data_IF_622990079452
#
_entry.id   IF_622990079452
#
_cell.length_a   1.000
_cell.length_b   1.000
_cell.length_c   1.000
_cell.angle_alpha   90.00
_cell.angle_beta   90.00
_cell.angle_gamma   90.00
#
_symmetry.space_group_name_H-M   'P 1'
#
loop_
_entity.id
_entity.type
_entity.pdbx_description
1 polymer ?
#
# COMPACT_ATOMS: atom_id res chain seq x y z
N UNK A 1 6.69 -34.95 -22.75
CA UNK A 1 7.20 -34.47 -21.92
C UNK A 1 5.73 -33.54 -21.33
N UNK A 2 5.77 -33.57 -20.31
CA UNK A 2 4.30 -32.88 -19.58
C UNK A 2 4.43 -31.64 -19.50
N UNK A 3 3.47 -30.95 -20.14
CA UNK A 3 3.45 -28.85 -19.93
C UNK A 3 3.46 -28.80 -18.32
N UNK A 4 4.04 -28.27 -17.69
CA UNK A 4 4.04 -27.80 -16.77
C UNK A 4 3.15 -26.42 -16.09
N UNK A 5 1.93 -26.72 -16.35
CA UNK A 5 1.11 -25.37 -16.08
C UNK A 5 1.75 -24.62 -14.83
N UNK A 6 2.25 -23.24 -15.72
CA UNK A 6 2.13 -22.45 -14.75
C UNK A 6 1.34 -21.23 -14.09
N UNK A 7 1.08 -20.58 -13.23
CA UNK A 7 0.31 -19.36 -13.06
C UNK A 7 1.35 -18.21 -12.25
N UNK A 8 0.64 -16.70 -12.47
CA UNK A 8 1.08 -15.78 -11.67
C UNK A 8 0.37 -15.96 -10.61
N UNK A 9 1.30 -15.52 -9.35
CA UNK A 9 0.92 -14.78 -8.19
C UNK A 9 -0.24 -13.47 -8.29
N UNK A 10 -1.38 -13.49 -7.87
CA UNK A 10 -1.80 -12.28 -8.02
C UNK A 10 -1.46 -11.05 -7.14
N UNK A 11 -0.78 -11.68 -6.78
CA UNK A 11 -0.41 -10.82 -4.86
C UNK A 11 1.27 -10.54 -5.43
N UNK A 12 1.82 -11.17 -4.95
CA UNK A 12 3.33 -10.97 -5.89
C UNK A 12 3.97 -10.47 -7.23
N UNK A 13 2.95 -11.15 -7.83
CA UNK A 13 3.78 -11.47 -9.46
C UNK A 13 4.18 -12.53 -9.89
N UNK A 14 4.86 -13.57 -8.81
CA UNK A 14 5.75 -14.37 -8.95
C UNK A 14 5.28 -15.28 -10.03
N UNK A 15 6.07 -16.00 -10.78
CA UNK A 15 5.20 -16.48 -11.83
C UNK A 15 6.06 -18.71 -11.34
N UNK A 16 4.82 -19.34 -10.71
CA UNK A 16 5.16 -20.46 -10.00
C UNK A 16 4.51 -21.33 -10.61
N UNK A 17 4.81 -22.94 -10.55
CA UNK A 17 4.31 -24.33 -10.64
C UNK A 17 2.77 -24.24 -10.45
N UNK A 18 1.99 -24.30 -11.11
CA UNK A 18 0.15 -25.05 -10.66
C UNK A 18 0.24 -25.72 -9.38
N UNK A 19 1.48 -26.84 -9.12
CA UNK A 19 1.17 -28.00 -8.54
C UNK A 19 1.25 -26.94 -6.93
N UNK A 20 2.15 -25.45 -6.81
CA UNK A 20 1.75 -25.14 -5.27
C UNK A 20 0.62 -24.76 -4.48
N UNK A 21 0.08 -24.64 -3.57
CA UNK A 21 -1.11 -24.44 -2.83
C UNK A 21 -1.01 -22.96 -1.99
N UNK A 22 0.49 -22.49 -2.00
CA UNK A 22 0.91 -21.69 -1.49
C UNK A 22 2.48 -20.97 -2.31
N UNK A 23 1.82 -19.86 -2.02
CA UNK A 23 3.10 -18.64 -2.61
C UNK A 23 4.42 -18.34 -2.13
N UNK A 24 5.14 -18.97 -2.48
CA UNK A 24 6.63 -19.93 -1.73
C UNK A 24 7.25 -18.43 -1.56
N UNK A 25 6.98 -17.24 -1.96
CA UNK A 25 7.43 -15.84 -2.04
C UNK A 25 7.12 -15.25 -1.00
N UNK A 26 5.27 -14.85 -1.19
CA UNK A 26 4.84 -14.03 -0.12
C UNK A 26 4.02 -14.65 0.63
N UNK A 27 3.89 -16.15 0.32
CA UNK A 27 2.72 -16.93 1.66
C UNK A 27 1.35 -16.58 1.06
N UNK A 28 0.94 -15.75 -0.17
CA UNK A 28 -0.40 -16.39 -0.29
C UNK A 28 -0.98 -18.06 -0.76
N UNK A 29 -2.13 -18.22 -0.05
CA UNK A 29 -2.57 -19.25 -0.89
C UNK A 29 -2.88 -19.31 -2.45
N UNK A 30 -2.77 -20.07 -2.86
CA UNK A 30 -2.76 -20.40 -4.80
C UNK A 30 -3.77 -21.42 -5.17
N UNK A 31 -4.58 -21.64 -4.15
CA UNK A 31 -5.97 -22.47 -4.66
C UNK A 31 -6.52 -21.39 -5.71
N UNK A 32 -6.45 -22.05 -6.94
CA UNK A 32 -6.72 -20.80 -7.90
C UNK A 32 -7.93 -21.36 -8.59
N UNK A 33 -9.60 -21.97 -7.55
CA UNK A 33 -10.42 -21.50 -8.04
C UNK A 33 -10.91 -20.17 -6.77
N UNK A 34 -9.93 -19.09 -7.95
CA UNK A 34 -10.31 -17.71 -6.87
C UNK A 34 -11.95 -17.38 -6.90
N UNK A 35 -11.63 -17.08 -5.84
CA UNK A 35 -12.71 -16.14 -5.01
C UNK A 35 -12.20 -14.87 -5.51
N UNK A 36 -11.89 -14.63 -6.77
CA UNK A 36 -11.98 -13.45 -7.94
C UNK A 36 -14.09 -13.78 -7.81
N UNK A 37 -14.39 -12.52 -7.34
CA UNK A 37 -15.82 -12.55 -7.32
C UNK A 37 -16.07 -12.03 -8.79
N UNK A 38 -17.45 -11.80 -9.09
CA UNK A 38 -17.62 -11.47 -10.69
C UNK A 38 -17.05 -9.85 -10.74
N UNK A 39 -16.59 -8.85 -9.36
CA UNK A 39 -16.32 -7.52 -9.39
C UNK A 39 -14.70 -7.54 -9.84
N UNK A 40 -13.92 -8.81 -9.80
CA UNK A 40 -12.48 -8.74 -10.44
C UNK A 40 -11.52 -8.53 -9.01
N UNK A 41 -12.05 -8.65 -7.92
CA UNK A 41 -11.57 -8.49 -6.49
C UNK A 41 -11.03 -9.68 -6.21
N UNK A 42 -9.52 -10.07 -5.64
CA UNK A 42 -9.29 -10.72 -5.37
C UNK A 42 -8.80 -10.86 -3.53
N UNK A 43 -9.54 -10.79 -2.48
CA UNK A 43 -8.72 -10.56 -1.04
C UNK A 43 -7.56 -11.33 -0.94
N UNK A 44 -6.90 -10.71 0.12
CA UNK A 44 -5.38 -11.25 0.09
C UNK A 44 -5.52 -13.21 0.92
N UNK A 45 -5.52 -13.85 0.32
CA UNK A 45 -5.97 -15.60 0.75
C UNK A 45 -5.37 -15.51 2.22
N UNK A 46 -6.23 -15.80 3.04
CA UNK A 46 -5.76 -15.79 4.70
C UNK A 46 -4.42 -16.85 4.44
N UNK A 47 -3.48 -15.56 4.88
CA UNK A 47 -2.12 -16.12 4.78
C UNK A 47 -1.97 -17.56 5.81
N UNK A 48 -1.59 -18.66 5.50
CA UNK A 48 -1.30 -20.08 6.32
C UNK A 48 -0.61 -19.18 7.97
N UNK A 49 -1.27 -18.91 8.55
CA UNK A 49 -0.41 -19.01 9.69
C UNK A 49 0.98 -19.52 10.31
N UNK A 50 1.76 -18.52 10.31
CA UNK A 50 3.59 -18.98 10.16
C UNK A 50 3.90 -18.97 9.61
N UNK A 51 3.89 -18.77 7.93
CA UNK A 51 4.03 -18.32 6.73
C UNK A 51 5.66 -17.43 6.78
N UNK A 52 6.85 -18.68 6.38
CA UNK A 52 7.65 -18.24 6.55
C UNK A 52 8.44 -18.04 4.87
N UNK A 53 9.18 -16.56 5.49
CA UNK A 53 9.46 -15.77 3.77
C UNK A 53 10.60 -15.88 4.05
N UNK A 54 11.73 -16.71 3.68
CA UNK A 54 12.86 -16.45 3.33
C UNK A 54 13.74 -15.00 2.47
N UNK A 55 14.71 -14.14 3.08
CA UNK A 55 15.62 -13.28 2.48
C UNK A 55 16.92 -13.27 2.92
N UNK A 56 17.76 -13.36 2.24
CA UNK A 56 19.56 -13.35 2.33
C UNK A 56 19.61 -14.68 3.06
N UNK A 57 19.99 -14.65 4.55
CA UNK A 57 20.47 -16.12 5.09
C UNK A 57 19.42 -15.32 6.73
N UNK A 58 18.08 -14.72 6.44
CA UNK A 58 17.36 -14.56 7.48
C UNK A 58 15.90 -14.75 6.90
N UNK A 59 14.65 -14.64 8.08
CA UNK A 59 13.61 -15.42 7.65
C UNK A 59 12.65 -14.19 8.34
N UNK A 60 11.51 -13.83 7.25
CA UNK A 60 10.30 -13.71 8.22
C UNK A 60 9.25 -14.11 8.51
N UNK A 61 8.87 -14.60 9.80
CA UNK A 61 7.19 -15.28 10.18
C UNK A 61 6.50 -14.43 10.19
N UNK A 62 5.47 -14.46 9.67
CA UNK A 62 4.19 -13.86 10.14
C UNK A 62 3.26 -14.24 10.66
N UNK A 63 2.89 -14.30 12.43
CA UNK A 63 2.15 -14.66 13.21
C UNK A 63 1.07 -14.01 13.72
N UNK A 64 -0.15 -14.96 13.70
CA UNK A 64 -0.92 -14.06 14.09
C UNK A 64 -2.68 -14.01 13.22
N UNK A 65 -3.70 -13.97 13.37
CA UNK A 65 -4.58 -13.74 12.23
C UNK A 65 -5.46 -12.69 12.35
N UNK A 66 -5.45 -11.79 14.07
CA UNK A 66 -6.09 -10.34 14.02
C UNK A 66 -5.25 -9.71 13.96
N UNK A 67 -4.55 -9.66 14.92
CA UNK A 67 -3.24 -8.36 14.86
C UNK A 67 -2.14 -8.73 14.31
N UNK A 68 -1.63 -8.86 13.00
CA UNK A 68 -0.59 -10.03 12.85
C UNK A 68 1.09 -8.98 13.44
N UNK A 69 2.01 -10.14 13.13
CA UNK A 69 3.31 -9.65 14.13
C UNK A 69 4.46 -10.25 12.63
N UNK A 70 5.26 -9.09 12.85
CA UNK A 70 6.51 -9.97 11.78
C UNK A 70 7.18 -10.26 12.46
N UNK A 71 8.01 -11.11 12.70
CA UNK A 71 9.02 -11.80 13.88
C UNK A 71 10.23 -12.53 12.89
N UNK A 72 11.08 -11.57 12.89
CA UNK A 72 11.96 -11.51 12.19
C UNK A 72 13.40 -12.56 12.73
N UNK A 73 14.25 -13.46 12.15
CA UNK A 73 15.65 -13.62 12.35
C UNK A 73 16.06 -13.46 11.70
N UNK A 74 17.26 -12.40 11.80
CA UNK A 74 18.38 -11.34 11.07
C UNK A 74 19.50 -12.37 11.80
N UNK A 75 20.30 -12.42 10.11
CA UNK A 75 21.64 -12.82 9.98
C UNK A 75 22.32 -11.97 9.72
N UNK A 76 23.57 -11.93 10.55
CA UNK A 76 24.73 -11.03 10.62
C UNK A 76 25.04 -10.06 9.68
N UNK A 77 24.69 -10.52 8.30
CA UNK A 77 24.69 -10.09 7.20
C UNK A 77 23.62 -8.99 6.76
N UNK A 78 22.40 -9.57 7.08
CA UNK A 78 21.52 -8.79 6.72
C UNK A 78 20.84 -7.69 7.62
N UNK A 79 19.88 -6.85 7.09
CA UNK A 79 19.47 -5.51 7.68
C UNK A 79 18.35 -5.50 7.33
N UNK A 80 17.34 -4.60 8.19
CA UNK A 80 15.76 -4.06 7.43
C UNK A 80 16.02 -2.59 7.89
N UNK A 81 15.20 -1.98 7.77
CA UNK A 81 14.77 -0.50 7.82
C UNK A 81 13.07 -0.93 8.01
N UNK A 82 12.81 0.22 9.07
CA UNK A 82 11.37 0.20 9.41
C UNK A 82 10.96 1.84 9.73
N UNK A 83 9.28 2.12 9.76
CA UNK A 83 9.00 2.93 10.78
C UNK A 83 9.11 2.61 12.21
N UNK A 84 9.95 3.86 12.83
CA UNK A 84 10.05 4.05 14.21
C UNK A 84 8.87 3.16 15.21
N UNK A 85 7.42 3.34 15.19
CA UNK A 85 6.33 3.49 15.38
C UNK A 85 6.17 1.78 15.84
N UNK A 86 6.56 1.09 14.53
CA UNK A 86 6.30 -0.23 14.58
C UNK A 86 6.61 -1.52 14.94
N UNK A 87 7.66 -1.03 15.80
CA UNK A 87 8.97 -1.91 16.41
C UNK A 87 7.56 -2.64 17.76
N UNK A 88 7.92 -3.79 17.72
CA UNK A 88 6.98 -4.89 18.95
C UNK A 88 8.20 -4.83 20.00
N UNK A 89 9.07 -5.59 19.25
CA UNK A 89 10.32 -6.29 20.45
C UNK A 89 11.48 -6.57 19.76
N UNK A 90 12.62 -6.58 20.20
CA UNK A 90 14.09 -7.06 19.73
C UNK A 90 15.08 -7.73 20.99
N UNK A 91 15.86 -8.70 20.51
CA UNK A 91 16.67 -9.25 21.56
C UNK A 91 17.42 -7.58 21.57
N UNK A 92 17.85 -8.43 22.41
CA UNK A 92 19.21 -7.19 23.13
C UNK A 92 20.28 -6.76 22.59
N UNK A 93 20.70 -7.43 21.34
CA UNK A 93 22.01 -7.47 20.94
C UNK A 93 21.67 -6.82 19.96
N UNK A 94 20.29 -6.87 19.40
CA UNK A 94 20.02 -6.09 17.59
C UNK A 94 20.31 -4.98 18.00
N UNK A 95 20.94 -4.50 17.42
CA UNK A 95 21.37 -2.69 17.56
C UNK A 95 20.33 -1.97 16.69
N UNK A 96 19.85 -0.87 16.59
CA UNK A 96 19.04 -0.22 16.25
C UNK A 96 19.72 1.30 16.06
N UNK A 97 19.88 1.79 15.08
CA UNK A 97 19.94 2.90 14.38
C UNK A 97 19.22 3.79 13.75
N UNK A 98 19.14 5.30 13.22
CA UNK A 98 18.64 6.11 13.03
C UNK A 98 18.98 5.78 11.41
N UNK A 99 17.89 5.31 10.46
CA UNK A 99 18.26 5.75 8.73
C UNK A 99 18.36 6.56 8.32
N UNK A 100 19.43 7.14 7.90
CA UNK A 100 19.60 8.83 6.95
C UNK A 100 18.78 8.55 5.52
N UNK A 101 17.42 9.31 5.69
CA UNK A 101 16.64 9.56 4.45
C UNK A 101 17.30 10.43 3.38
N UNK A 102 17.33 10.41 2.25
CA UNK A 102 17.69 11.51 1.21
C UNK A 102 16.76 12.55 0.95
N UNK A 103 17.18 13.81 1.29
CA UNK A 103 15.67 14.61 1.44
C UNK A 103 15.01 15.01 2.28
N UNK A 104 15.36 14.41 3.38
CA UNK A 104 14.50 14.12 4.42
C UNK A 104 14.03 15.61 4.93
N UNK A 105 14.52 16.48 5.05
CA UNK A 105 14.44 17.56 5.05
C UNK A 105 13.29 18.63 4.11
N UNK A 106 13.27 17.92 2.90
CA UNK A 106 12.43 18.66 2.16
C UNK A 106 10.88 18.10 2.51
N UNK A 107 10.82 16.68 3.11
CA UNK A 107 10.04 16.07 3.87
C UNK A 107 8.89 16.73 4.77
N UNK A 108 10.23 16.84 5.53
CA UNK A 108 9.93 17.72 6.62
C UNK A 108 9.48 19.59 7.00
N UNK A 109 9.52 20.20 5.35
CA UNK A 109 9.24 21.55 5.30
C UNK A 109 7.80 21.20 4.59
N UNK A 110 7.10 19.90 4.19
CA UNK A 110 6.16 19.31 3.83
C UNK A 110 5.41 18.88 4.57
N UNK A 111 5.84 18.56 6.35
CA UNK A 111 5.25 19.00 7.46
C UNK A 111 4.82 17.16 8.12
N UNK A 112 5.59 16.47 7.56
CA UNK A 112 5.76 15.15 7.67
C UNK A 112 7.30 14.86 8.41
N UNK A 113 7.38 14.58 9.46
CA UNK A 113 8.44 13.87 10.13
C UNK A 113 8.18 12.20 10.14
N UNK A 114 8.63 11.31 8.62
CA UNK A 114 8.98 9.74 8.98
C UNK A 114 10.41 9.53 9.35
N UNK A 115 10.60 9.23 10.73
CA UNK A 115 12.07 8.37 11.24
C UNK A 115 12.11 7.48 10.73
N UNK A 116 12.90 7.42 9.97
CA UNK A 116 13.30 5.58 9.38
C UNK A 116 14.61 5.35 10.20
N UNK A 117 14.29 4.30 10.87
CA UNK A 117 15.08 2.87 11.30
C UNK A 117 15.40 2.36 10.81
N UNK A 118 16.61 1.82 11.16
CA UNK A 118 17.55 0.37 10.37
C UNK A 118 17.78 -0.71 11.78
N UNK A 119 17.99 -1.63 11.57
CA UNK A 119 18.54 -2.59 12.64
C UNK A 119 19.08 -3.89 11.65
N UNK A 120 20.11 -4.20 12.22
CA UNK A 120 20.87 -5.54 11.46
C UNK A 120 21.64 -6.25 12.24
N UNK A 121 21.21 -7.58 12.10
CA UNK A 121 21.38 -9.18 12.82
C UNK A 121 23.24 -8.82 13.70
N UNK A 122 23.17 -9.79 14.29
CA UNK A 122 22.43 -11.26 14.25
C UNK A 122 21.47 -11.00 15.31
N UNK A 123 20.19 -11.80 15.61
CA UNK A 123 19.09 -11.59 16.39
C UNK A 123 17.91 -11.64 15.76
N UNK A 124 16.71 -12.08 16.80
CA UNK A 124 15.50 -11.72 16.06
C UNK A 124 15.01 -10.15 16.63
N UNK A 125 14.14 -9.82 15.70
CA UNK A 125 13.35 -8.46 16.18
C UNK A 125 11.49 -8.45 15.37
N UNK A 126 10.60 -7.95 16.02
CA UNK A 126 9.50 -7.87 15.96
C UNK A 126 8.74 -6.51 15.26
N UNK A 127 8.07 -6.57 14.08
CA UNK A 127 6.91 -5.46 14.04
C UNK A 127 5.67 -5.74 13.88
N UNK A 128 4.82 -4.80 14.52
CA UNK A 128 3.29 -5.10 14.81
C UNK A 128 2.74 -3.43 14.54
N UNK A 129 1.63 -3.67 13.79
CA UNK A 129 0.73 -2.28 13.92
C UNK A 129 -0.13 -2.35 15.47
N UNK A 130 -0.38 -1.53 16.39
CA UNK A 130 -1.62 -1.53 17.42
C UNK A 130 -2.81 -1.56 16.57
N UNK A 131 -3.35 -2.65 15.47
CA UNK A 131 -4.58 -2.50 14.64
C UNK A 131 -5.12 -3.89 13.99
N UNK A 132 -6.60 -4.44 14.08
CA UNK A 132 -6.96 -5.37 13.63
C UNK A 132 -6.87 -5.18 12.05
N UNK A 133 -6.38 -6.60 11.28
CA UNK A 133 -6.09 -6.59 10.02
C UNK A 133 -4.90 -6.88 9.52
N UNK A 134 -4.42 -7.22 8.56
CA UNK A 134 -3.74 -7.82 7.70
C UNK A 134 -2.21 -7.62 7.48
N UNK A 135 -1.67 -8.10 7.93
CA UNK A 135 0.01 -8.23 7.10
C UNK A 135 0.31 -8.56 5.33
N UNK A 136 0.64 -7.70 5.01
CA UNK A 136 0.63 -7.49 3.64
C UNK A 136 2.70 -7.81 3.21
N UNK A 137 2.89 -8.57 2.37
CA UNK A 137 4.17 -9.14 1.87
C UNK A 137 4.59 -8.93 0.91
N UNK A 138 5.08 -8.26 0.40
CA UNK A 138 5.26 -7.75 -1.08
C UNK A 138 7.12 -8.00 -1.63
N UNK A 139 7.60 -9.20 -2.00
CA UNK A 139 8.38 -9.79 -2.08
C UNK A 139 8.68 -8.74 -3.83
N UNK A 140 9.88 -8.37 -3.94
CA UNK A 140 10.11 -7.14 -5.03
C UNK A 140 11.43 -7.89 -5.66
N UNK A 141 11.17 -8.17 -6.86
CA UNK A 141 12.20 -8.61 -7.73
C UNK A 141 13.55 -7.78 -8.41
N UNK A 142 14.15 -7.67 -8.86
CA UNK A 142 15.18 -6.41 -9.30
C UNK A 142 14.55 -6.18 -10.42
N UNK A 143 14.38 -4.64 -10.74
CA UNK A 143 13.91 -4.07 -11.51
C UNK A 143 12.13 -3.50 -11.32
N UNK A 144 12.00 -4.30 -10.22
CA UNK A 144 9.97 -4.41 -9.71
C UNK A 144 10.11 -3.23 -8.59
N UNK A 145 8.99 -2.55 -7.95
CA UNK A 145 8.60 -1.18 -7.86
C UNK A 145 6.99 -1.09 -7.40
N UNK A 146 6.69 -0.65 -5.95
CA UNK A 146 5.38 -0.55 -5.79
C UNK A 146 5.50 0.92 -5.04
N UNK A 147 4.29 1.52 -5.46
CA UNK A 147 3.76 2.60 -4.98
C UNK A 147 2.79 2.69 -3.96
N UNK A 148 2.94 2.91 -2.67
CA UNK A 148 2.01 2.50 -1.34
C UNK A 148 1.50 3.87 -0.63
N UNK A 149 0.70 3.46 -0.49
CA UNK A 149 -0.37 5.14 0.13
C UNK A 149 0.82 5.48 1.72
N UNK A 150 1.15 6.52 1.79
CA UNK A 150 1.66 6.66 3.34
C UNK A 150 1.10 6.29 4.08
N UNK A 151 2.03 5.45 5.83
CA UNK A 151 1.47 5.66 6.89
C UNK A 151 0.79 3.63 6.57
N UNK A 152 1.33 3.21 5.41
CA UNK A 152 0.85 1.67 5.38
C UNK A 152 2.72 0.90 5.59
N UNK A 153 3.51 1.30 5.32
CA UNK A 153 4.77 0.80 5.67
C UNK A 153 5.04 0.27 6.74
N UNK A 154 5.81 -0.98 7.43
CA UNK A 154 6.04 -1.38 8.04
C UNK A 154 7.36 -1.37 8.15
N UNK A 155 7.73 -2.45 7.09
CA UNK A 155 9.63 -2.46 7.40
C UNK A 155 9.65 -3.57 5.74
N UNK A 156 10.91 -3.17 5.23
CA UNK A 156 11.79 -3.64 4.57
C UNK A 156 12.79 -4.22 4.53
N UNK A 157 13.40 -5.08 3.85
CA UNK A 157 14.81 -5.59 3.66
C UNK A 157 16.03 -4.61 3.30
N UNK A 158 17.02 -4.57 3.37
CA UNK A 158 17.73 -3.36 3.08
C UNK A 158 18.43 -2.83 1.76
N UNK A 159 17.86 -4.19 0.93
CA UNK A 159 18.13 -3.83 -0.66
C UNK A 159 16.98 -3.41 -1.81
N UNK A 160 15.83 -3.15 -0.34
CA UNK A 160 14.46 -2.25 -1.05
C UNK A 160 15.24 -0.98 -0.75
N UNK A 161 14.98 -0.27 -2.19
CA UNK A 161 15.26 1.28 -2.01
C UNK A 161 14.12 2.01 -1.74
N UNK A 162 13.86 2.80 -0.68
CA UNK A 162 12.55 4.04 0.04
C UNK A 162 13.26 5.10 -1.22
N UNK A 163 11.79 5.81 -2.10
CA UNK A 163 12.06 7.10 -2.55
C UNK A 163 10.38 7.60 -2.02
N UNK A 164 9.96 8.97 -2.41
CA UNK A 164 8.38 9.13 -2.75
C UNK A 164 7.91 10.20 -3.45
N UNK A 165 7.14 10.73 -4.30
CA UNK A 165 6.80 11.26 -5.23
C UNK A 165 4.96 12.03 -5.02
N UNK A 166 5.14 13.19 -5.31
CA UNK A 166 4.10 13.88 -5.04
C UNK A 166 2.87 13.51 -5.68
N UNK A 167 1.72 12.67 -5.08
CA UNK A 167 0.36 12.27 -5.89
C UNK A 167 -0.16 12.61 -6.80
N UNK A 168 -0.55 14.19 -6.79
CA UNK A 168 -1.32 15.06 -7.68
C UNK A 168 -2.47 14.89 -7.60
N UNK A 169 -2.89 14.49 -6.08
CA UNK A 169 -4.64 14.00 -5.72
C UNK A 169 -4.64 15.58 -4.74
N UNK A 170 -5.16 16.66 -5.54
CA UNK A 170 -5.77 18.03 -4.70
C UNK A 170 -6.66 18.66 -5.10
N UNK A 171 -7.58 19.23 -3.77
CA UNK A 171 -8.72 20.09 -4.51
C UNK A 171 -8.52 21.36 -3.60
N UNK A 172 -8.82 22.39 -4.09
CA UNK A 172 -9.05 23.73 -3.14
C UNK A 172 -10.28 23.92 -3.06
N UNK A 173 -10.69 24.45 -1.64
CA UNK A 173 -12.23 25.22 -1.41
C UNK A 173 -12.06 26.71 -0.52
N UNK A 174 -12.75 26.97 -0.81
CA UNK A 174 -12.78 28.83 -0.61
C UNK A 174 -13.76 28.89 0.44
N UNK A 175 -13.57 29.72 1.18
CA UNK A 175 -14.33 30.31 2.36
C UNK A 175 -14.09 31.68 2.52
N UNK A 176 -15.15 32.80 2.02
CA UNK A 176 -14.45 34.08 2.11
C UNK A 176 -13.49 34.42 1.33
N UNK A 177 -12.78 34.98 2.10
CA UNK A 177 -10.99 35.10 1.53
C UNK A 177 -10.06 33.68 1.90
N UNK A 178 -10.22 32.72 2.51
CA UNK A 178 -9.86 31.82 3.11
C UNK A 178 -9.66 30.88 1.67
N UNK A 179 -8.44 30.39 1.23
CA UNK A 179 -8.00 28.99 0.37
C UNK A 179 -7.90 27.84 1.14
N UNK A 180 -8.37 26.51 1.22
CA UNK A 180 -7.83 25.54 1.95
C UNK A 180 -7.07 24.61 0.92
N UNK A 181 -6.20 23.80 0.68
CA UNK A 181 -5.70 22.67 -0.23
C UNK A 181 -6.23 21.63 1.04
N UNK A 182 -6.91 20.61 0.09
CA UNK A 182 -7.15 19.50 0.55
C UNK A 182 -6.28 17.81 -0.26
N UNK A 183 -5.91 17.47 0.08
CA UNK A 183 -4.82 16.50 -0.11
C UNK A 183 -5.94 15.03 -0.37
N UNK A 184 -6.69 14.22 -0.62
CA UNK A 184 -7.59 13.25 -0.47
C UNK A 184 -6.59 11.88 -0.16
N UNK A 185 -5.75 11.52 -0.74
CA UNK A 185 -4.99 10.56 -0.94
C UNK A 185 -3.50 10.62 0.01
N UNK A 186 -3.33 12.05 0.50
CA UNK A 186 -1.81 12.40 1.06
C UNK A 186 -1.40 13.02 -0.45
N UNK A 187 -0.55 14.21 0.13
CA UNK A 187 0.75 15.16 -0.81
C UNK A 187 1.29 14.01 -1.26
N UNK A 188 2.14 12.73 -0.65
CA UNK A 188 3.27 11.96 -1.40
C UNK A 188 2.47 10.47 -1.65
N UNK A 189 3.08 10.03 -1.62
CA UNK A 189 3.04 8.25 -2.17
C UNK A 189 4.45 8.14 -2.04
N UNK A 190 4.85 6.98 -1.16
CA UNK A 190 5.75 6.20 -1.13
C UNK A 190 6.15 5.22 -2.36
N UNK A 191 7.27 4.91 -2.86
CA UNK A 191 8.01 4.15 -3.84
C UNK A 191 8.75 3.49 -3.19
N UNK A 192 8.43 2.60 -3.61
CA UNK A 192 9.85 1.23 -3.04
C UNK A 192 10.11 0.01 -4.22
N UNK A 193 11.51 0.13 -4.12
CA UNK A 193 12.22 -0.25 -5.36
C UNK A 193 13.20 -1.50 -5.07
N UNK A 194 13.50 -2.06 -5.85
CA UNK A 194 14.81 -2.84 -5.76
C UNK A 194 15.47 -3.44 -7.31
N UNK A 195 16.43 -2.18 -7.35
CA UNK A 195 17.53 -2.00 -8.27
C UNK A 195 17.92 -3.13 -8.58
N UNK A 196 18.70 -4.18 -8.15
CA UNK A 196 20.08 -4.75 -8.41
C UNK A 196 19.58 -6.18 -7.89
N UNK A 197 18.65 -6.38 -6.94
CA UNK A 197 18.77 -7.52 -6.06
C UNK A 197 17.08 -7.85 -5.27
N UNK A 198 16.64 -8.89 -5.03
CA UNK A 198 15.23 -9.50 -4.47
C UNK A 198 15.06 -8.90 -3.40
N UNK A 199 13.90 -7.89 -2.91
CA UNK A 199 13.43 -7.91 -1.43
C UNK A 199 12.21 -8.09 -0.99
N UNK A 200 12.14 -7.71 0.32
CA UNK A 200 10.57 -8.47 1.13
C UNK A 200 10.41 -7.21 1.58
N UNK A 201 9.48 -6.30 1.34
CA UNK A 201 8.54 -5.11 1.74
C UNK A 201 7.50 -5.68 2.22
N UNK A 202 7.06 -5.03 3.67
CA UNK A 202 5.88 -5.74 4.56
C UNK A 202 5.01 -4.45 4.71
N UNK A 203 3.97 -4.20 4.63
CA UNK A 203 2.72 -3.65 4.62
C UNK A 203 1.72 -4.11 5.54
N UNK A 204 1.16 -2.85 6.40
CA UNK A 204 -0.52 -3.56 7.18
C UNK A 204 -1.11 -2.70 6.45
N UNK A 205 -2.40 -3.41 6.30
CA UNK A 205 -3.72 -2.89 5.94
C UNK A 205 -4.75 -3.17 7.17
N UNK A 206 -5.33 -2.36 7.48
CA UNK A 206 -6.82 -2.30 8.05
C UNK A 206 -7.87 -2.98 8.12
N UNK A 207 -8.30 -4.11 8.23
CA UNK A 207 -9.24 -4.96 8.40
C UNK A 207 -9.07 -5.89 7.10
N UNK A 208 -9.47 -5.93 5.97
CA UNK A 208 -8.96 -6.86 4.87
C UNK A 208 -8.81 -6.07 4.31
N UNK A 209 -7.45 -7.02 3.23
CA UNK A 209 -7.28 -6.23 2.17
C UNK A 209 -7.68 -7.00 0.96
N UNK A 210 -7.79 -6.23 0.12
CA UNK A 210 -8.21 -6.69 -1.83
C UNK A 210 -7.07 -5.89 -2.84
N UNK A 211 -6.84 -7.18 -3.84
CA UNK A 211 -6.13 -6.78 -4.99
C UNK A 211 -7.04 -7.40 -6.43
N UNK A 212 -6.72 -6.19 -6.97
CA UNK A 212 -7.17 -6.39 -8.54
C UNK A 212 -6.12 -6.06 -9.73
N UNK A 213 -6.10 -6.39 -10.62
CA UNK A 213 -5.28 -5.90 -11.90
C UNK A 213 -6.40 -5.68 -12.80
N UNK A 214 -5.56 -4.02 -13.02
CA UNK A 214 -6.33 -3.36 -14.34
C UNK A 214 -5.86 -3.89 -15.11
N UNK A 215 -6.33 -4.55 -16.46
CA UNK A 215 -6.07 -4.77 -17.90
C UNK A 215 -5.79 -3.24 -18.31
N UNK A 216 -5.01 -2.90 -19.30
CA UNK A 216 -5.26 -1.23 -20.22
C UNK A 216 -6.08 -1.07 -20.39
N UNK A 217 -6.46 0.28 -19.75
CA UNK A 217 -7.43 1.42 -19.57
C UNK A 217 -8.55 1.40 -19.12
N UNK A 218 -8.65 0.10 -18.34
CA UNK A 218 -9.40 -0.25 -17.39
C UNK A 218 -9.33 0.35 -16.09
N UNK A 219 -10.65 0.92 -15.48
CA UNK A 219 -10.95 2.06 -14.75
C UNK A 219 -11.19 1.49 -13.56
N UNK A 220 -10.95 1.39 -12.38
CA UNK A 220 -11.79 1.81 -11.33
C UNK A 220 -11.79 2.86 -10.40
N UNK A 221 -13.05 3.25 -9.48
CA UNK A 221 -12.87 4.04 -8.63
C UNK A 221 -12.32 3.73 -6.86
N UNK A 222 -12.17 4.01 -6.24
CA UNK A 222 -11.83 3.76 -4.98
C UNK A 222 -12.09 5.37 -4.24
N UNK A 223 -12.10 4.48 -2.95
CA UNK A 223 -11.64 5.62 -1.86
C UNK A 223 -10.35 6.13 -1.39
N UNK A 224 -10.15 7.67 -1.58
CA UNK A 224 -9.04 7.69 -1.59
C UNK A 224 -8.32 7.23 -0.34
N UNK A 225 -8.65 6.76 0.71
CA UNK A 225 -7.97 6.59 1.94
C UNK A 225 -8.13 5.20 2.22
N UNK A 226 -8.87 4.32 1.12
CA UNK A 226 -8.96 3.07 1.21
C UNK A 226 -7.24 2.00 -0.01
N UNK A 227 -6.66 3.29 -1.00
CA UNK A 227 -5.80 2.49 -1.40
C UNK A 227 -4.75 2.21 -0.53
N UNK A 228 -4.30 1.18 -0.67
CA UNK A 228 -2.81 0.32 -0.28
C UNK A 228 -1.51 0.89 -1.27
N UNK A 229 -1.77 -0.05 -2.49
CA UNK A 229 -1.15 0.38 -2.84
C UNK A 229 -1.24 0.04 -4.71
N UNK A 230 -0.35 0.43 -5.47
CA UNK A 230 -0.45 -0.06 -6.97
C UNK A 230 1.04 -0.34 -7.57
N UNK A 231 0.70 -1.00 -8.54
CA UNK A 231 1.88 -1.09 -9.63
C UNK A 231 2.61 0.59 -9.92
N UNK A 232 3.56 0.81 -10.54
CA UNK A 232 3.91 2.32 -10.82
C UNK A 232 3.34 2.41 -12.36
N UNK A 233 2.87 1.69 -13.18
CA UNK A 233 1.70 1.72 -14.18
C UNK A 233 0.99 2.34 -14.28
N UNK A 234 -0.10 2.19 -13.08
CA UNK A 234 -1.83 2.70 -13.06
C UNK A 234 -1.18 3.54 -12.06
N UNK A 235 -1.99 4.72 -13.70
CA UNK A 235 -2.39 6.15 -13.12
C UNK A 235 -3.70 6.52 -12.27
N UNK A 236 -3.29 7.75 -11.79
CA UNK A 236 -4.41 8.36 -10.69
C UNK A 236 -4.66 9.51 -11.11
N UNK A 237 -6.08 9.78 -10.89
CA UNK A 237 -7.02 11.01 -11.39
C UNK A 237 -7.89 11.16 -10.13
N UNK A 238 -8.42 12.44 -9.90
CA UNK A 238 -9.33 12.77 -9.33
C UNK A 238 -10.91 12.36 -9.76
N UNK A 239 -11.48 12.01 -9.12
CA UNK A 239 -13.46 11.53 -9.93
C UNK A 239 -14.13 12.40 -9.52
N UNK A 240 -15.27 13.37 -9.79
CA UNK A 240 -15.95 14.00 -8.64
C UNK A 240 -16.96 13.50 -9.01
N UNK A 241 -18.24 13.78 -7.85
CA UNK A 241 -19.51 12.78 -8.83
C UNK A 241 -20.90 13.36 -7.65
N UNK A 242 -21.74 13.46 -8.44
CA UNK A 242 -22.84 14.67 -8.12
C UNK A 242 -24.20 14.56 -8.38
N UNK A 243 -25.09 14.93 -7.58
CA UNK A 243 -26.20 14.87 -7.96
C UNK A 243 -26.91 15.57 -9.52
N UNK A 244 -27.12 15.46 -10.45
CA UNK A 244 -27.89 16.17 -11.14
C UNK A 244 -29.31 17.06 -10.90
N UNK A 245 -29.38 17.71 -11.50
CA UNK A 245 -30.61 19.19 -11.41
C UNK A 245 -30.65 19.33 -9.97
N UNK A 246 -29.50 19.75 -9.49
CA UNK A 246 -29.53 20.46 -7.76
C UNK A 246 -30.01 22.02 -8.05
N UNK A 247 -31.08 22.41 -7.44
CA UNK A 247 -31.56 23.87 -7.58
C UNK A 247 -30.43 24.52 -6.44
N UNK A 248 -29.78 25.03 -6.98
CA UNK A 248 -29.03 26.08 -6.14
C UNK A 248 -30.00 27.02 -4.98
N UNK A 249 -30.80 25.92 -4.38
CA UNK A 249 -30.91 27.05 -3.29
C UNK A 249 -30.75 26.63 -1.67
N UNK A 250 -29.60 27.45 -1.20
CA UNK A 250 -29.37 27.67 0.05
C UNK A 250 -28.45 26.15 0.80
N UNK A 251 -28.30 25.03 0.76
CA UNK A 251 -28.13 23.92 2.06
C UNK A 251 -27.65 22.76 0.70
N UNK A 252 -27.24 22.57 -0.48
CA UNK A 252 -26.34 21.29 -0.91
C UNK A 252 -25.07 21.39 -1.97
N UNK A 253 -24.20 21.72 -1.19
CA UNK A 253 -23.11 21.63 -1.89
C UNK A 253 -21.92 20.45 -1.76
N UNK A 254 -22.69 20.24 -0.04
CA UNK A 254 -21.47 18.61 0.06
C UNK A 254 -22.06 17.08 -0.05
N UNK A 255 -23.70 17.13 -1.07
CA UNK A 255 -23.48 16.20 -1.58
C UNK A 255 -22.69 15.59 -2.54
N UNK A 256 -21.52 14.99 -2.81
CA UNK A 256 -21.34 14.73 -3.47
C UNK A 256 -19.80 13.85 -3.03
N UNK A 257 -19.54 12.86 -3.93
CA UNK A 257 -18.21 11.69 -4.00
C UNK A 257 -17.32 12.06 -4.83
N UNK A 258 -16.28 12.21 -4.09
CA UNK A 258 -14.62 12.64 -3.94
C UNK A 258 -14.28 10.49 -4.74
N UNK A 259 -13.38 10.72 -5.26
CA UNK A 259 -13.19 9.29 -5.46
C UNK A 259 -11.66 9.22 -6.38
N UNK A 260 -10.72 8.67 -5.98
CA UNK A 260 -10.09 8.07 -6.87
C UNK A 260 -10.07 7.34 -8.07
N UNK A 261 -9.75 8.14 -8.89
CA UNK A 261 -10.18 6.86 -9.96
C UNK A 261 -8.50 6.39 -10.23
N UNK A 262 -8.71 5.09 -10.85
CA UNK A 262 -7.35 4.78 -11.05
C UNK A 262 -7.54 3.80 -12.24
N UNK A 263 -6.58 3.89 -13.04
CA UNK A 263 -6.96 3.30 -14.47
C UNK A 263 -5.33 2.87 -14.98
N UNK A 264 -5.76 1.80 -15.37
CA UNK A 264 -4.37 0.58 -15.77
C UNK A 264 -3.30 0.86 -17.02
N UNK A 265 -2.37 -0.19 -17.15
CA UNK A 265 -2.60 -1.55 -16.63
C UNK A 265 -1.42 -2.04 -15.59
N UNK A 266 -2.14 -2.63 -14.25
CA UNK A 266 -1.41 -2.99 -13.02
C UNK A 266 -2.25 -3.70 -12.03
N UNK A 267 -1.97 -3.84 -10.87
CA UNK A 267 -1.97 -3.91 -9.41
C UNK A 267 -2.66 -2.92 -8.56
N UNK A 268 -3.73 -3.10 -8.41
CA UNK A 268 -4.57 -1.92 -7.17
C UNK A 268 -4.63 -2.96 -5.99
N UNK A 269 -4.24 -2.50 -5.20
CA UNK A 269 -4.89 -2.90 -3.67
C UNK A 269 -5.72 -1.92 -2.88
N UNK A 270 -6.77 -2.55 -1.90
CA UNK A 270 -7.10 -1.78 -0.67
C UNK A 270 -7.43 -2.28 0.47
N UNK A 271 -8.09 -1.50 1.24
CA UNK A 271 -8.62 -2.10 2.10
C UNK A 271 -9.92 -1.91 3.27
N UNK A 272 -10.51 -2.74 3.94
CA UNK A 272 -11.64 -2.37 3.95
C UNK A 272 -12.23 -1.73 4.71
N UNK A 273 -10.80 -1.86 5.76
CA UNK A 273 -11.39 -0.55 7.36
C UNK A 273 -10.46 0.75 6.64
N UNK A 274 -10.89 1.78 6.56
CA UNK A 274 -10.33 3.27 6.09
C UNK A 274 -11.31 4.20 6.94
N UNK A 275 -9.61 5.33 6.93
CA UNK A 275 -10.39 6.02 7.21
C UNK A 275 -11.05 7.01 6.56
N UNK A 276 -12.18 7.62 7.21
CA UNK A 276 -14.13 8.32 6.23
C UNK A 276 -13.17 9.56 6.17
N UNK A 277 -13.30 10.04 5.02
CA UNK A 277 -11.98 12.08 4.29
C UNK A 277 -13.63 12.45 4.62
N UNK A 278 -13.50 13.58 5.62
CA UNK A 278 -14.34 14.45 5.61
C UNK A 278 -14.34 15.68 4.30
N UNK A 279 -15.92 15.39 4.08
CA UNK A 279 -15.38 16.61 2.63
C UNK A 279 -16.50 17.62 3.08
N UNK A 280 -15.81 19.03 3.50
CA UNK A 280 -16.36 20.32 3.96
C UNK A 280 -17.55 20.60 3.64
N UNK A 281 -17.76 20.38 2.38
CA UNK A 281 -19.03 20.21 1.40
C UNK A 281 -18.91 21.66 0.75
N UNK A 282 -17.51 22.09 0.57
CA UNK A 282 -17.40 23.81 0.34
C UNK A 282 -17.03 23.49 -1.85
N UNK A 283 -17.27 24.80 -2.19
CA UNK A 283 -17.01 24.71 -3.52
C UNK A 283 -15.70 24.66 -3.56
N UNK A 284 -15.36 23.40 -4.29
CA UNK A 284 -14.22 23.24 -5.23
C UNK A 284 -14.04 24.65 -6.20
N UNK A 285 -12.79 25.16 -5.72
CA UNK A 285 -12.61 26.10 -6.72
C UNK A 285 -11.20 26.08 -7.37
N UNK A 286 -10.07 25.07 -7.99
CA UNK A 286 -9.68 24.57 -8.67
C UNK A 286 -9.12 22.51 -7.75
N UNK A 287 -8.66 22.30 -8.77
CA UNK A 287 -8.53 20.65 -8.66
C UNK A 287 -7.09 20.25 -9.37
N UNK A 288 -6.64 19.34 -9.32
CA UNK A 288 -5.13 18.27 -9.93
C UNK A 288 -5.98 18.08 -11.60
N UNK A 289 -6.73 18.26 -11.69
CA UNK A 289 -7.41 17.95 -12.95
C UNK A 289 -8.17 16.74 -12.65
N UNK A 290 -9.56 16.87 -12.80
CA UNK A 290 -10.41 15.96 -12.23
C UNK A 290 -11.60 15.41 -13.25
N UNK A 291 -11.68 13.96 -13.35
CA UNK A 291 -13.05 13.90 -14.41
C UNK A 291 -14.49 14.26 -13.52
N UNK A 292 -15.57 14.29 -14.07
CA UNK A 292 -16.57 14.53 -13.27
C UNK A 292 -18.20 13.94 -14.15
N UNK A 293 -18.95 13.30 -13.01
CA UNK A 293 -20.03 12.21 -13.65
C UNK A 293 -21.07 12.97 -12.83
N UNK A 294 -22.41 13.42 -12.89
CA UNK A 294 -23.67 13.58 -12.41
C UNK A 294 -24.43 12.39 -12.44
N UNK A 295 -25.43 12.01 -11.63
CA UNK A 295 -26.26 10.98 -10.82
C UNK A 295 -27.66 11.29 -10.81
N UNK A 296 -28.46 10.77 -11.33
CA UNK A 296 -30.22 11.43 -11.86
C UNK A 296 -30.64 11.93 -13.07
#
# INVERSE_FOLDING_TARGET
MSDQKTHSCPWCGLVTDASTLSCPSCGATIDAREVVTESGWAELPGRKDMAKLQFGSSFCQIEGNYVPVADMSLAAQDWVYFAHHVLLWKDPQVTITTMGLKGAWKRLLSGMPLVMTQAQGPGHIAFSRDAPGEMIALPLQPGQAVDVREHLFLVATGNVTYDWFQSNIWFTTRNGNETETHYPLGMFMDRFFTPNAPGLLLLHAAGNAFVRSLAPNQTILVKPTALLFKDPTVQMQLHIERPAGTWSSWRSWGNRYLWLRLYGPGRVAVQSAYTHMEDNGRNITRHSGATQQSWG
#
